data_IF_562535222881
#
_entry.id   IF_562535222881
#
_cell.length_a   1.000
_cell.length_b   1.000
_cell.length_c   1.000
_cell.angle_alpha   90.00
_cell.angle_beta   90.00
_cell.angle_gamma   90.00
#
_symmetry.space_group_name_H-M   'P 1'
#
loop_
_entity.id
_entity.type
_entity.pdbx_description
1 polymer ?
#
# COMPACT_ATOMS: atom_id res chain seq x y z
N UNK A 1 40.92 -14.82 -22.27
CA UNK A 1 39.41 -14.22 -22.64
C UNK A 1 38.43 -14.07 -21.28
N UNK A 2 38.33 -13.35 -20.86
CA UNK A 2 37.60 -12.79 -19.52
C UNK A 2 36.40 -12.29 -19.73
N UNK A 3 35.28 -13.75 -19.25
CA UNK A 3 33.95 -13.58 -19.26
C UNK A 3 33.51 -12.58 -18.93
N UNK A 4 32.78 -11.28 -19.32
CA UNK A 4 32.37 -9.95 -18.86
C UNK A 4 30.54 -10.54 -18.63
N UNK A 5 30.35 -11.13 -18.32
CA UNK A 5 28.61 -11.31 -17.43
C UNK A 5 28.46 -9.98 -16.78
N UNK A 6 28.07 -8.54 -17.44
CA UNK A 6 27.37 -7.63 -16.72
C UNK A 6 26.06 -8.01 -16.68
N UNK A 7 25.31 -8.67 -15.46
CA UNK A 7 24.31 -8.86 -15.97
C UNK A 7 23.44 -7.42 -15.12
N UNK A 8 22.78 -6.54 -16.65
CA UNK A 8 22.07 -5.80 -16.13
C UNK A 8 20.99 -5.68 -14.76
N UNK A 9 21.33 -5.65 -13.55
CA UNK A 9 20.58 -5.42 -12.36
C UNK A 9 19.17 -5.18 -13.30
N UNK A 10 18.07 -5.78 -13.36
CA UNK A 10 16.84 -5.15 -13.74
C UNK A 10 16.49 -4.82 -12.26
N UNK A 11 16.53 -3.73 -12.12
CA UNK A 11 15.93 -2.90 -10.62
C UNK A 11 14.45 -3.10 -10.89
N UNK A 12 14.10 -4.19 -10.40
CA UNK A 12 12.72 -4.29 -10.60
C UNK A 12 11.67 -3.28 -9.63
N UNK A 13 12.00 -2.01 -10.68
CA UNK A 13 10.90 -1.29 -9.47
C UNK A 13 9.76 -1.91 -8.81
N UNK A 14 9.34 -1.64 -7.38
CA UNK A 14 8.73 -1.64 -6.62
C UNK A 14 7.21 -0.94 -7.24
N UNK A 15 6.01 -2.10 -7.42
CA UNK A 15 4.78 -1.96 -8.26
C UNK A 15 4.36 -0.28 -7.08
N UNK A 16 4.57 0.88 -8.03
CA UNK A 16 3.40 1.55 -7.91
C UNK A 16 2.19 2.06 -7.24
N UNK A 17 2.30 2.23 -5.98
CA UNK A 17 0.46 2.47 -5.14
C UNK A 17 -0.50 3.30 -6.18
N UNK A 18 -1.28 2.75 -6.66
CA UNK A 18 -2.42 3.53 -7.71
C UNK A 18 -2.78 4.50 -6.69
N UNK A 19 -3.22 3.86 -5.53
CA UNK A 19 -3.24 4.94 -4.48
C UNK A 19 -3.22 6.36 -4.46
N UNK A 20 -1.60 6.30 -4.45
CA UNK A 20 -0.90 7.24 -4.22
C UNK A 20 -0.61 7.81 -5.46
N UNK A 21 -0.62 7.37 -6.45
CA UNK A 21 0.19 7.82 -7.73
C UNK A 21 -1.90 8.73 -8.53
N UNK A 22 -2.72 7.98 -8.04
CA UNK A 22 -4.08 8.59 -8.13
C UNK A 22 -3.85 10.00 -7.58
N UNK A 23 -3.88 9.91 -5.96
CA UNK A 23 -3.81 11.25 -5.36
C UNK A 23 -2.94 12.10 -5.40
N UNK A 24 -1.66 12.10 -5.74
CA UNK A 24 -0.91 12.91 -6.55
C UNK A 24 -1.19 13.49 -7.51
N UNK A 25 -1.94 12.90 -8.53
CA UNK A 25 -2.04 13.30 -9.67
C UNK A 25 -3.01 14.25 -9.63
N UNK A 26 -4.94 14.23 -8.31
CA UNK A 26 -5.61 14.64 -8.14
C UNK A 26 -4.80 16.19 -7.82
N UNK A 27 -4.42 15.72 -6.68
CA UNK A 27 -3.22 17.30 -5.56
C UNK A 27 -2.69 18.50 -7.02
N UNK A 28 -1.94 17.92 -7.84
CA UNK A 28 -1.49 18.23 -9.06
C UNK A 28 -2.37 19.13 -9.45
N UNK A 29 -3.86 18.34 -10.13
CA UNK A 29 -4.91 19.27 -10.88
C UNK A 29 -5.34 20.53 -9.68
N UNK A 30 -5.85 19.83 -8.10
CA UNK A 30 -6.29 20.95 -7.63
C UNK A 30 -5.27 22.11 -7.87
N UNK A 31 -4.40 22.20 -7.40
CA UNK A 31 -3.49 23.30 -6.96
C UNK A 31 -3.35 23.70 -8.75
N UNK A 32 -2.75 22.86 -9.78
CA UNK A 32 -2.23 23.22 -10.82
C UNK A 32 -3.90 23.87 -11.62
N UNK A 33 -4.74 23.49 -11.77
CA UNK A 33 -5.72 23.49 -12.56
C UNK A 33 -7.00 24.33 -11.94
N UNK A 34 -7.28 23.95 -10.60
CA UNK A 34 -8.41 24.99 -9.93
C UNK A 34 -7.47 26.10 -8.99
N UNK A 35 -6.29 26.04 -8.96
CA UNK A 35 -6.05 27.19 -8.84
C UNK A 35 -5.75 27.26 -6.64
N UNK A 36 -6.40 25.71 -6.42
CA UNK A 36 -6.73 25.63 -5.07
C UNK A 36 -5.44 26.23 -4.17
N UNK A 37 -5.44 26.75 -3.00
CA UNK A 37 -4.18 27.20 -1.83
C UNK A 37 -3.72 25.94 -1.50
N UNK A 38 -2.13 26.27 -1.23
CA UNK A 38 -1.50 25.13 -1.08
C UNK A 38 -1.88 24.24 0.42
N UNK A 39 -2.51 24.97 1.25
CA UNK A 39 -2.56 24.66 2.52
C UNK A 39 -4.08 23.30 1.94
N UNK A 40 -4.83 23.98 1.23
CA UNK A 40 -5.97 23.38 1.14
C UNK A 40 -5.71 21.91 0.24
N UNK A 41 -4.94 21.99 -0.15
CA UNK A 41 -4.13 20.70 -1.12
C UNK A 41 -3.04 20.05 -0.49
N UNK A 42 -2.90 20.54 1.17
CA UNK A 42 -2.68 19.63 2.03
C UNK A 42 -3.43 18.55 2.66
N UNK A 43 -4.39 19.83 3.38
CA UNK A 43 -5.47 18.96 3.94
C UNK A 43 -6.34 17.90 3.19
N UNK A 44 -6.41 18.05 1.87
CA UNK A 44 -6.73 17.14 0.87
C UNK A 44 -5.83 15.77 1.12
N UNK A 45 -4.53 16.53 0.61
CA UNK A 45 -3.11 14.57 0.49
C UNK A 45 -3.95 14.23 2.33
N UNK A 46 -3.56 15.04 3.81
CA UNK A 46 -3.92 14.44 4.65
C UNK A 46 -5.51 13.59 4.76
N UNK A 47 -6.52 13.83 4.30
CA UNK A 47 -7.32 13.35 4.34
C UNK A 47 -7.79 11.63 3.54
N UNK A 48 -7.19 11.93 2.16
CA UNK A 48 -6.34 10.62 1.22
C UNK A 48 -6.00 9.87 2.35
N UNK A 49 -5.03 10.06 3.05
CA UNK A 49 -3.89 8.91 3.50
C UNK A 49 -4.88 8.89 4.96
N UNK A 50 -5.45 9.04 5.41
CA UNK A 50 -6.49 9.47 6.33
C UNK A 50 -7.44 7.90 6.28
N UNK A 51 -8.07 8.55 4.62
CA UNK A 51 -8.87 7.27 4.36
C UNK A 51 -8.12 5.88 4.09
N UNK A 52 -7.19 5.85 3.43
CA UNK A 52 -5.71 4.58 3.25
C UNK A 52 -5.75 4.03 4.72
N UNK A 53 -5.52 4.52 5.67
CA UNK A 53 -5.60 4.39 7.15
C UNK A 53 -6.14 3.70 7.64
N UNK A 54 -7.77 4.30 7.66
CA UNK A 54 -9.05 3.58 8.23
C UNK A 54 -9.18 2.00 6.86
N UNK A 55 -9.19 2.22 6.04
CA UNK A 55 -9.23 1.18 4.99
C UNK A 55 -7.92 0.14 5.51
N UNK A 56 -6.94 0.30 5.68
CA UNK A 56 -5.62 -0.60 6.13
C UNK A 56 -6.66 -1.22 7.92
N UNK A 57 -7.07 -0.35 8.86
CA UNK A 57 -7.54 -0.99 10.02
C UNK A 57 -9.12 -1.93 9.60
N UNK A 58 -9.82 -1.54 8.35
CA UNK A 58 -10.72 -2.20 8.19
C UNK A 58 -10.22 -3.89 7.80
N UNK A 59 -9.02 -3.77 6.61
CA UNK A 59 -8.34 -5.03 6.22
C UNK A 59 -7.77 -5.95 7.78
N UNK A 60 -7.35 -5.08 9.01
CA UNK A 60 -6.78 -5.41 9.59
C UNK A 60 -7.49 -6.33 10.49
N UNK A 61 -8.79 -5.99 10.89
CA UNK A 61 -10.06 -6.73 11.29
C UNK A 61 -10.67 -7.24 10.91
N UNK A 62 -10.85 -7.40 9.78
CA UNK A 62 -11.36 -8.12 8.83
C UNK A 62 -10.62 -9.75 8.65
N UNK A 63 -9.20 -9.40 8.42
CA UNK A 63 -8.26 -10.82 8.26
C UNK A 63 -7.68 -10.87 9.37
N UNK A 64 -7.60 -10.08 10.65
CA UNK A 64 -7.08 -11.13 11.79
C UNK A 64 -8.48 -11.45 12.61
N UNK A 65 -9.53 -11.28 12.40
CA UNK A 65 -10.51 -12.09 12.70
C UNK A 65 -11.00 -13.06 12.03
N UNK A 66 -9.93 -13.44 10.96
CA UNK A 66 -10.45 -14.44 9.96
C UNK A 66 -8.99 -15.79 10.45
N UNK A 67 -7.95 -15.51 11.16
CA UNK A 67 -7.01 -16.14 11.30
C UNK A 67 -7.39 -16.09 12.61
N UNK A 68 -7.06 -17.96 13.16
CA UNK A 68 -7.23 -18.32 14.41
C UNK A 68 -6.13 -17.93 15.32
N UNK A 69 -5.98 -17.43 16.72
CA UNK A 69 -4.54 -17.60 17.08
C UNK A 69 -3.62 -18.63 17.23
N UNK A 70 -3.18 -18.64 16.12
CA UNK A 70 -2.00 -19.94 16.20
C UNK A 70 -0.52 -19.10 16.33
N UNK A 71 -0.40 -19.57 17.63
CA UNK A 71 0.90 -19.35 18.20
C UNK A 71 1.78 -18.16 17.68
N UNK A 72 3.31 -18.12 18.59
CA UNK A 72 3.53 -16.81 18.87
C UNK A 72 4.37 -16.90 17.21
N UNK A 73 5.02 -15.80 16.53
CA UNK A 73 5.35 -15.22 15.13
C UNK A 73 6.93 -16.02 15.28
N UNK A 74 6.88 -17.08 14.97
CA UNK A 74 8.41 -17.60 14.69
C UNK A 74 9.10 -16.89 12.93
N UNK A 75 9.55 -16.43 12.96
CA UNK A 75 10.22 -15.14 12.05
C UNK A 75 9.51 -14.29 11.45
N UNK A 76 10.51 -12.72 11.36
CA UNK A 76 9.97 -11.56 11.25
C UNK A 76 9.66 -11.26 9.70
N UNK A 77 9.86 -12.04 8.81
CA UNK A 77 10.46 -12.43 7.44
C UNK A 77 9.40 -12.95 6.43
N UNK A 78 8.83 -14.27 7.09
CA UNK A 78 8.24 -14.97 6.29
C UNK A 78 6.76 -15.23 6.52
N UNK A 79 5.92 -14.06 5.79
CA UNK A 79 4.57 -14.09 5.27
C UNK A 79 4.13 -15.58 4.80
N UNK A 80 2.57 -16.07 5.69
CA UNK A 80 2.23 -16.75 4.85
C UNK A 80 1.48 -16.25 3.83
N UNK A 81 1.52 -16.84 2.51
CA UNK A 81 1.25 -16.43 0.99
C UNK A 81 -0.64 -16.55 1.24
N UNK A 82 -0.76 -17.25 1.69
CA UNK A 82 -2.45 -17.28 2.25
C UNK A 82 -2.73 -15.99 3.53
N UNK A 83 -1.93 -15.11 3.73
CA UNK A 83 -2.46 -13.92 4.42
C UNK A 83 -2.40 -12.97 3.21
N UNK A 84 -1.21 -12.89 2.57
CA UNK A 84 -1.56 -12.13 1.22
C UNK A 84 -2.75 -11.97 0.78
N UNK A 85 -3.06 -13.50 0.41
CA UNK A 85 -4.22 -13.59 -0.88
C UNK A 85 -5.45 -12.66 0.09
N UNK A 86 -5.15 -12.78 1.26
CA UNK A 86 -6.73 -12.33 2.12
C UNK A 86 -6.39 -11.00 2.01
N UNK A 87 -5.49 -10.43 2.13
CA UNK A 87 -5.33 -8.77 2.04
C UNK A 87 -6.17 -8.21 1.11
N UNK A 88 -5.03 -9.26 -0.29
CA UNK A 88 -5.30 -8.41 -1.75
C UNK A 88 -6.62 -8.94 -1.75
N UNK A 89 -7.57 -9.77 -1.31
CA UNK A 89 -9.07 -9.92 -1.44
C UNK A 89 -10.01 -8.80 -1.03
N UNK A 90 -9.49 -8.78 0.25
CA UNK A 90 -10.38 -7.82 0.86
C UNK A 90 -9.97 -6.03 0.58
N UNK A 91 -8.63 -5.70 0.31
CA UNK A 91 -8.59 -4.46 -0.43
C UNK A 91 -8.74 -4.29 -1.44
N UNK A 92 -9.46 -5.08 -2.61
CA UNK A 92 -10.37 -5.20 -3.51
C UNK A 92 -11.51 -4.48 -3.00
N UNK A 93 -12.33 -5.08 -2.13
CA UNK A 93 -13.52 -4.96 -2.02
C UNK A 93 -13.37 -3.43 -1.21
N UNK A 94 -12.67 -3.09 -0.46
CA UNK A 94 -12.58 -1.16 -0.04
C UNK A 94 -12.02 -0.45 -1.07
N UNK A 95 -12.05 -1.01 -2.25
CA UNK A 95 -11.85 -0.06 -3.43
C UNK A 95 -9.86 0.13 -3.48
N UNK A 96 -9.34 -0.47 -3.07
CA UNK A 96 -8.06 -0.34 -3.27
C UNK A 96 -7.32 -1.69 -4.32
N UNK A 97 -6.30 -0.66 -5.15
CA UNK A 97 -5.70 -1.53 -6.57
C UNK A 97 -4.59 -2.91 -5.89
N UNK A 98 -4.40 -4.01 -6.60
CA UNK A 98 -3.61 -5.07 -6.28
C UNK A 98 -2.36 -4.53 -5.25
N UNK A 99 -1.62 -3.24 -6.22
CA UNK A 99 -0.78 -2.47 -6.54
C UNK A 99 -0.42 -1.58 -4.69
N UNK A 100 -1.86 -1.93 -4.13
CA UNK A 100 -1.76 -0.72 -2.74
C UNK A 100 -1.27 -1.80 -1.77
N UNK A 101 -1.52 -3.16 -1.71
CA UNK A 101 -1.18 -4.18 -1.10
C UNK A 101 0.23 -4.11 -0.14
N UNK A 102 1.07 -3.77 -0.56
CA UNK A 102 2.38 -3.49 0.14
C UNK A 102 2.52 -2.34 0.85
N UNK A 103 1.51 -1.51 0.81
CA UNK A 103 1.65 -0.20 1.01
C UNK A 103 0.46 -0.34 2.19
N UNK A 104 -0.63 -1.41 2.31
CA UNK A 104 -1.86 -1.75 3.29
C UNK A 104 -0.66 -2.56 4.51
N UNK A 105 0.39 -3.32 3.82
CA UNK A 105 1.02 -4.31 5.04
C UNK A 105 2.07 -3.82 5.74
N UNK A 106 2.58 -2.63 5.07
CA UNK A 106 3.16 -1.46 5.81
C UNK A 106 2.48 -1.02 6.98
N UNK A 107 1.15 -0.21 6.54
CA UNK A 107 0.64 0.22 7.66
C UNK A 107 0.18 -0.72 8.60
N UNK A 108 0.03 -1.73 8.69
CA UNK A 108 -0.65 -2.70 9.08
C UNK A 108 0.49 -3.61 10.43
N UNK A 109 1.35 -3.23 9.90
CA UNK A 109 2.72 -3.71 10.59
C UNK A 109 3.32 -2.63 11.66
N UNK A 110 2.43 -1.67 11.82
CA UNK A 110 2.67 -0.44 12.69
C UNK A 110 1.61 -0.34 14.16
N UNK A 111 0.80 -1.65 13.97
CA UNK A 111 -0.18 -1.84 15.39
C UNK A 111 0.35 -3.12 16.05
#
# INVERSE_FOLDING_TARGET
TRNGTNGAKFVQRAPYSEFIHSTLHEVKNLFGTMRMPAESCLEYIEDRLRILYLKALVINNVVGKSTPPSTPPTTIFQQNSTVKMQIAKVAAAVGLHESDTDLIYGIMSTF
#
